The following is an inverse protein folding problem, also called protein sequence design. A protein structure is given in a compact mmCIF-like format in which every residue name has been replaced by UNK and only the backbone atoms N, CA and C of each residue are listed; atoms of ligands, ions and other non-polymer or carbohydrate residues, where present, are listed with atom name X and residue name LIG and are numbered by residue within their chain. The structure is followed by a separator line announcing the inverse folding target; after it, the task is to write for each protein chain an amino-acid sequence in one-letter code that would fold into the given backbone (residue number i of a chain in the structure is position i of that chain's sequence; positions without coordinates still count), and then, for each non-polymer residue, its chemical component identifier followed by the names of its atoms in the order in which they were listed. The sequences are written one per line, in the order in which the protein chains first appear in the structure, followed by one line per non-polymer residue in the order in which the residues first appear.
data_IF_861764495355
#
_entry.id   IF_861764495355
#
_cell.length_a   1.000
_cell.length_b   1.000
_cell.length_c   1.000
_cell.angle_alpha   90.00
_cell.angle_beta   90.00
_cell.angle_gamma   90.00
#
_symmetry.space_group_name_H-M   'P 1'
#
loop_
_entity.id
_entity.type
_entity.pdbx_description
1 polymer ?
#
# COMPACT_ATOMS: atom_id res chain seq x y z
N UNK A 1 13.02 -5.20 -7.77
CA UNK A 1 13.54 -5.00 -6.37
C UNK A 1 14.13 -3.49 -6.45
N UNK A 2 13.55 -2.45 -5.45
CA UNK A 2 14.64 -0.81 -5.97
C UNK A 2 15.71 -0.93 -5.06
N UNK A 3 16.76 -0.12 -5.56
CA UNK A 3 18.10 -0.19 -5.41
C UNK A 3 18.55 0.16 -3.79
N UNK A 4 17.33 0.57 -3.13
CA UNK A 4 17.13 0.86 -1.87
C UNK A 4 17.75 -0.06 -1.07
N UNK A 5 17.33 -1.24 -0.85
CA UNK A 5 17.67 -2.44 -0.55
C UNK A 5 18.40 -3.46 -0.58
N UNK A 6 19.25 -2.92 -1.70
CA UNK A 6 20.92 -3.35 -1.81
C UNK A 6 21.92 -2.98 -0.74
N UNK A 7 21.46 -2.17 0.36
CA UNK A 7 22.43 -1.34 1.49
C UNK A 7 21.60 -2.23 2.53
N UNK A 8 21.07 -3.10 2.19
CA UNK A 8 20.04 -4.03 3.34
C UNK A 8 20.13 -5.07 3.25
N UNK A 9 20.85 -5.96 2.65
CA UNK A 9 21.06 -7.72 2.19
C UNK A 9 19.72 -8.56 2.92
N UNK A 10 20.38 -8.44 4.39
CA UNK A 10 18.65 -9.18 5.06
C UNK A 10 17.95 -9.28 4.47
N UNK A 11 16.98 -7.31 4.65
CA UNK A 11 15.84 -6.99 4.76
C UNK A 11 15.28 -7.58 2.77
N UNK A 12 16.49 -7.15 1.96
CA UNK A 12 16.07 -7.82 0.92
C UNK A 12 15.66 -9.35 0.64
N UNK A 13 16.65 -9.96 1.01
CA UNK A 13 16.30 -11.43 1.49
C UNK A 13 15.02 -11.78 1.61
N UNK A 14 14.63 -11.17 2.72
CA UNK A 14 12.96 -11.24 3.10
C UNK A 14 12.14 -10.96 2.46
N UNK A 15 12.67 -9.62 1.40
CA UNK A 15 11.39 -8.95 0.56
C UNK A 15 11.35 -9.71 -0.74
N UNK A 16 12.25 -10.76 -1.34
CA UNK A 16 12.22 -11.42 -2.29
C UNK A 16 11.50 -13.05 -1.89
N UNK A 17 11.53 -13.40 -0.37
CA UNK A 17 10.73 -14.38 -0.21
C UNK A 17 9.31 -14.15 -0.04
N UNK A 18 8.95 -12.30 0.18
CA UNK A 18 7.44 -11.79 0.14
C UNK A 18 6.94 -11.75 -1.38
N UNK A 19 7.66 -11.66 -2.29
CA UNK A 19 7.18 -11.58 -3.89
C UNK A 19 7.06 -13.53 -4.34
N UNK A 20 7.89 -14.47 -3.79
CA UNK A 20 7.56 -15.72 -4.07
C UNK A 20 6.34 -15.63 -3.61
N UNK A 21 6.12 -15.48 -1.92
CA UNK A 21 4.48 -15.68 -1.83
C UNK A 21 3.62 -15.25 -2.52
N UNK A 22 4.04 -13.91 -3.02
CA UNK A 22 2.82 -13.21 -3.84
C UNK A 22 2.56 -13.63 -5.12
N UNK A 23 3.34 -14.20 -5.64
CA UNK A 23 3.36 -15.07 -7.20
C UNK A 23 2.13 -16.11 -6.80
N UNK A 24 2.83 -17.20 -5.79
CA UNK A 24 1.51 -18.15 -5.25
C UNK A 24 0.56 -18.01 -4.97
N UNK A 25 0.67 -17.03 -4.70
CA UNK A 25 -0.94 -16.28 -4.36
C UNK A 25 -1.91 -15.78 -5.58
N UNK A 26 -1.19 -15.38 -6.41
CA UNK A 26 -2.07 -14.36 -7.44
C UNK A 26 -2.36 -15.70 -8.69
N UNK A 27 -2.44 -16.91 -8.06
CA UNK A 27 -2.81 -18.18 -9.38
C UNK A 27 -4.20 -18.53 -9.06
N UNK A 28 -4.81 -17.93 -10.34
CA UNK A 28 -6.05 -17.71 -11.10
C UNK A 28 -6.29 -18.98 -11.79
N UNK A 29 -7.69 -19.25 -12.03
CA UNK A 29 -8.41 -20.08 -12.90
C UNK A 29 -8.80 -19.04 -14.09
N UNK A 30 -9.05 -17.74 -14.04
CA UNK A 30 -8.88 -16.44 -15.15
C UNK A 30 -7.58 -16.39 -15.25
N UNK A 31 -7.15 -16.18 -16.44
CA UNK A 31 -5.96 -15.91 -17.09
C UNK A 31 -5.25 -14.43 -16.84
N UNK A 32 -6.85 -13.83 -17.20
CA UNK A 32 -6.68 -12.36 -17.72
C UNK A 32 -6.77 -11.44 -15.79
N UNK A 33 -7.01 -12.26 -15.05
CA UNK A 33 -6.81 -11.74 -13.53
C UNK A 33 -5.37 -12.11 -13.15
N UNK A 34 -4.73 -14.02 -13.17
CA UNK A 34 -3.84 -13.85 -12.74
C UNK A 34 -2.44 -13.02 -13.85
N UNK A 35 -2.62 -13.04 -14.52
CA UNK A 35 -1.58 -12.47 -15.56
C UNK A 35 -1.21 -10.81 -15.25
N UNK A 36 -2.60 -10.01 -15.07
CA UNK A 36 -2.50 -8.65 -14.68
C UNK A 36 -2.51 -8.59 -12.72
N UNK A 37 -2.36 -9.32 -12.36
CA UNK A 37 -1.59 -9.48 -10.47
C UNK A 37 -0.33 -9.64 -10.35
N UNK A 38 0.39 -10.68 -11.79
CA UNK A 38 1.64 -11.13 -11.63
C UNK A 38 2.20 -9.51 -12.23
N UNK A 39 1.56 -9.18 -13.41
CA UNK A 39 1.98 -7.86 -13.95
C UNK A 39 2.13 -6.66 -12.44
N UNK A 40 0.65 -6.67 -11.71
CA UNK A 40 1.42 -5.89 -10.70
C UNK A 40 2.38 -5.82 -9.95
N UNK A 41 2.79 -7.46 -9.82
CA UNK A 41 3.66 -7.98 -8.71
C UNK A 41 5.09 -7.17 -8.88
N UNK A 42 5.26 -7.73 -10.35
CA UNK A 42 7.07 -7.49 -10.96
C UNK A 42 7.05 -5.93 -11.49
N UNK A 43 5.68 -5.32 -11.53
CA UNK A 43 5.67 -3.58 -11.67
C UNK A 43 5.52 -2.89 -10.34
N UNK A 44 5.69 -3.47 -9.47
CA UNK A 44 5.42 -2.63 -7.73
C UNK A 44 6.74 -1.98 -7.23
N UNK A 45 6.89 -1.06 -6.65
CA UNK A 45 7.42 -0.32 -6.57
C UNK A 45 8.65 -0.74 -5.75
N UNK A 46 8.59 0.57 -4.58
CA UNK A 46 10.19 0.29 -3.59
C UNK A 46 9.45 -0.76 -2.08
N UNK A 47 8.94 -1.33 -2.44
CA UNK A 47 8.42 -2.15 -1.49
C UNK A 47 8.52 -1.68 0.29
N UNK A 48 8.25 -0.63 0.38
CA UNK A 48 8.47 0.23 1.72
C UNK A 48 7.48 -0.07 2.68
N UNK A 49 6.33 -0.50 2.12
CA UNK A 49 5.18 -0.91 3.40
C UNK A 49 5.99 -2.89 3.96
N UNK A 50 5.99 -3.21 2.97
CA UNK A 50 6.51 -4.84 3.38
C UNK A 50 8.08 -4.53 4.14
N UNK A 51 8.97 -3.61 3.81
CA UNK A 51 10.04 -3.51 4.36
C UNK A 51 10.38 -3.17 5.77
N UNK A 52 8.75 -2.13 5.87
CA UNK A 52 9.09 -1.38 7.29
C UNK A 52 8.34 -2.52 7.78
N UNK A 53 7.17 -3.48 7.71
CA UNK A 53 6.69 -4.36 8.74
C UNK A 53 8.09 -5.50 9.21
N UNK A 54 8.76 -5.80 7.93
CA UNK A 54 9.82 -6.54 8.31
C UNK A 54 10.73 -5.98 9.13
N UNK A 55 11.24 -4.98 9.01
CA UNK A 55 11.80 -3.89 9.97
C UNK A 55 11.44 -4.11 11.20
N UNK A 56 9.99 -4.00 11.77
CA UNK A 56 9.45 -3.65 12.72
C UNK A 56 9.14 -5.01 13.51
N UNK A 57 9.16 -6.05 12.74
CA UNK A 57 9.30 -7.43 13.28
C UNK A 57 10.26 -8.18 13.97
N UNK A 58 11.82 -7.07 13.17
CA UNK A 58 12.94 -7.74 14.37
C UNK A 58 13.40 -7.19 15.55
N UNK A 59 12.35 -6.14 15.72
CA UNK A 59 12.53 -6.02 17.25
C UNK A 59 11.76 -6.66 18.67
N UNK A 60 11.30 -7.36 17.83
CA UNK A 60 10.17 -8.57 19.14
C UNK A 60 10.61 -10.25 18.50
N UNK A 61 9.97 -11.06 18.73
CA UNK A 61 10.25 -12.60 18.18
C UNK A 61 9.96 -12.19 16.62
N UNK A 62 11.22 -12.51 15.95
CA UNK A 62 10.82 -12.55 14.62
C UNK A 62 10.78 -14.15 13.82
N UNK A 63 9.75 -14.11 13.93
CA UNK A 63 9.22 -15.52 12.87
C UNK A 63 9.02 -15.32 11.53
N UNK A 64 9.52 -15.60 10.77
CA UNK A 64 9.83 -15.27 9.48
C UNK A 64 8.87 -15.42 8.59
N UNK A 65 8.48 -16.70 8.69
CA UNK A 65 7.14 -17.28 7.80
C UNK A 65 6.20 -16.47 7.94
N UNK A 66 5.56 -16.10 9.27
CA UNK A 66 4.71 -15.00 10.09
C UNK A 66 4.90 -13.86 9.59
N UNK A 67 6.02 -13.23 9.49
CA UNK A 67 6.21 -11.59 9.34
C UNK A 67 6.04 -11.67 7.38
N UNK A 68 6.72 -12.85 6.36
CA UNK A 68 6.77 -12.39 5.59
C UNK A 68 5.18 -12.26 4.84
N UNK A 69 3.90 -13.39 5.55
CA UNK A 69 2.66 -13.37 5.30
C UNK A 69 2.12 -11.65 5.64
N UNK A 70 2.79 -11.05 6.65
CA UNK A 70 2.05 -10.21 7.14
C UNK A 70 2.63 -9.12 5.91
N UNK A 71 3.64 -9.16 5.55
CA UNK A 71 4.74 -8.33 4.55
C UNK A 71 3.85 -8.31 3.50
N UNK A 72 3.21 -9.58 2.37
CA UNK A 72 2.48 -9.70 1.49
C UNK A 72 1.25 -9.09 1.73
N UNK A 73 -0.01 -9.58 2.63
CA UNK A 73 -1.36 -8.85 2.81
C UNK A 73 -0.97 -7.27 2.81
N UNK A 74 -0.26 -6.70 3.57
CA UNK A 74 0.79 -5.05 3.02
C UNK A 74 0.44 -4.60 1.68
N UNK A 75 1.20 -5.72 0.83
CA UNK A 75 1.32 -5.03 -0.01
C UNK A 75 0.68 -5.47 -1.33
N UNK A 76 -0.27 -6.44 -0.90
CA UNK A 76 -1.72 -6.98 -1.81
C UNK A 76 -2.98 -5.97 -1.44
N UNK A 77 -2.74 -5.57 -0.25
CA UNK A 77 -3.61 -4.57 0.16
C UNK A 77 -3.08 -3.04 -0.92
N UNK A 78 -2.26 -2.91 -0.55
CA UNK A 78 -1.48 -1.41 -1.19
C UNK A 78 -2.01 -1.71 -2.96
N UNK A 79 -1.82 -2.71 -3.36
CA UNK A 79 -1.64 -3.10 -4.79
C UNK A 79 -3.19 -2.82 -5.12
N UNK A 80 -4.40 -3.42 -4.64
CA UNK A 80 -5.78 -3.68 -4.40
C UNK A 80 -6.15 -1.63 -4.26
N UNK A 81 -5.69 -1.13 -3.48
CA UNK A 81 -6.07 0.29 -3.49
C UNK A 81 -5.78 0.96 -4.51
N UNK A 82 -4.80 0.83 -4.87
CA UNK A 82 -3.79 1.46 -6.47
C UNK A 82 -4.72 0.96 -7.62
N UNK A 83 -5.51 0.02 -7.74
CA UNK A 83 -6.07 -0.26 -8.82
C UNK A 83 -7.51 -0.06 -8.87
N UNK A 84 -8.19 0.45 -7.26
CA UNK A 84 -9.51 0.92 -7.36
C UNK A 84 -9.18 2.34 -7.63
N UNK A 85 -8.19 3.10 -7.19
CA UNK A 85 -8.01 4.38 -7.41
C UNK A 85 -8.28 5.10 -8.97
N UNK A 86 -7.24 3.58 -9.60
CA UNK A 86 -7.33 4.14 -10.88
C UNK A 86 -8.23 4.02 -11.35
N UNK A 87 -9.23 3.41 -11.48
CA UNK A 87 -10.53 3.46 -11.56
C UNK A 87 -11.52 4.11 -11.54
N UNK A 88 -11.23 4.77 -10.47
CA UNK A 88 -11.93 6.42 -9.37
C UNK A 88 -11.16 6.98 -10.52
N UNK A 89 -10.15 7.70 -10.75
CA UNK A 89 -9.80 8.87 -11.17
C UNK A 89 -9.56 8.92 -12.60
N UNK A 90 -9.76 7.64 -13.37
CA UNK A 90 -9.63 7.25 -15.07
C UNK A 90 -8.35 7.17 -15.52
N UNK A 91 -7.63 6.99 -14.36
CA UNK A 91 -5.86 6.53 -14.93
C UNK A 91 -5.68 5.86 -15.87
N UNK A 92 -5.26 6.42 -17.06
CA UNK A 92 -4.48 5.12 -18.26
C UNK A 92 -3.44 4.65 -18.16
N UNK A 93 -2.15 5.69 -17.65
CA UNK A 93 -1.09 4.99 -17.11
C UNK A 93 -0.62 5.58 -15.55
N UNK A 94 -0.15 4.18 -15.21
CA UNK A 94 0.54 4.88 -13.65
C UNK A 94 2.41 3.81 -13.70
N UNK A 95 3.19 5.05 -13.50
CA UNK A 95 4.40 4.42 -13.99
C UNK A 95 5.02 4.32 -14.52
N UNK A 96 4.25 4.92 -15.98
CA UNK A 96 4.85 5.01 -17.64
C UNK A 96 4.16 3.20 -17.64
N UNK A 97 3.69 2.71 -17.33
CA UNK A 97 2.91 1.59 -17.90
C UNK A 97 1.06 1.65 -17.75
N UNK A 98 0.47 0.73 -18.64
CA UNK A 98 -1.06 0.78 -19.16
C UNK A 98 -1.62 0.08 -17.69
N UNK A 99 -2.98 1.34 -17.05
CA UNK A 99 -3.44 0.40 -15.48
C UNK A 99 -4.40 -0.51 -16.27
N UNK A 100 -4.84 -1.42 -15.37
CA UNK A 100 -5.49 -2.25 -15.64
C UNK A 100 -7.10 -1.98 -15.82
N UNK A 101 -7.20 -0.69 -15.69
CA UNK A 101 -8.57 -0.28 -16.43
C UNK A 101 -8.41 0.24 -17.78
N UNK A 102 -7.08 0.81 -17.98
CA UNK A 102 -6.99 0.89 -19.45
C UNK A 102 -6.78 0.00 -20.38
N UNK A 103 -6.51 -1.40 -19.68
CA UNK A 103 -5.82 -2.60 -20.93
C UNK A 103 -7.00 -3.05 -20.66
N UNK A 104 -8.00 -3.69 -19.82
CA UNK A 104 -8.92 -4.43 -19.85
C UNK A 104 -10.42 -4.09 -19.13
N UNK A 105 -10.59 -2.96 -19.31
CA UNK A 105 -12.14 -1.93 -18.52
C UNK A 105 -12.11 -1.99 -17.29
N UNK A 106 -13.04 -0.98 -16.44
CA UNK A 106 -13.09 -0.37 -15.71
C UNK A 106 -13.71 -1.55 -14.47
N UNK A 107 -14.57 -2.38 -15.37
CA UNK A 107 -15.49 -4.23 -14.71
C UNK A 107 -14.01 -4.71 -14.15
N UNK A 108 -13.25 -5.35 -15.00
CA UNK A 108 -11.82 -6.23 -14.87
C UNK A 108 -11.33 -5.39 -13.75
N UNK A 109 -10.79 -4.35 -13.52
CA UNK A 109 -10.09 -3.74 -12.66
C UNK A 109 -11.04 -3.62 -11.21
N UNK A 110 -11.87 -3.39 -11.09
CA UNK A 110 -12.92 -3.53 -9.75
C UNK A 110 -12.92 -4.70 -8.88
N UNK A 111 -12.95 -5.84 -10.06
CA UNK A 111 -12.89 -7.02 -9.76
C UNK A 111 -11.30 -7.86 -9.45
N UNK A 112 -10.41 -7.14 -9.87
CA UNK A 112 -9.18 -7.81 -9.86
C UNK A 112 -8.71 -7.02 -8.39
N UNK A 113 -9.09 -5.53 -8.17
CA UNK A 113 -8.95 -5.15 -6.42
C UNK A 113 -9.72 -5.58 -5.59
N UNK A 114 -10.58 -6.07 -5.99
CA UNK A 114 -11.89 -6.95 -4.97
C UNK A 114 -11.25 -8.63 -4.65
N UNK A 115 -10.58 -8.94 -5.67
CA UNK A 115 -9.66 -10.25 -5.83
C UNK A 115 -8.55 -10.25 -4.64
N UNK A 116 -7.39 -9.30 -4.90
CA UNK A 116 -6.78 -9.23 -4.29
C UNK A 116 -6.75 -8.55 -3.13
N UNK A 117 -8.30 -8.33 -2.11
CA UNK A 117 -8.52 -8.37 -1.13
C UNK A 117 -9.28 -9.44 -0.10
N UNK A 118 -9.98 -10.42 -1.34
CA UNK A 118 -10.06 -11.26 -0.77
C UNK A 118 -8.55 -12.76 -0.53
N UNK A 119 -7.89 -12.60 -1.63
CA UNK A 119 -6.47 -12.82 -1.32
C UNK A 119 -5.33 -12.60 0.04
N UNK A 120 -5.81 -11.26 0.77
CA UNK A 120 -5.30 -10.55 1.52
C UNK A 120 -6.29 -11.09 2.84
N UNK A 121 -7.62 -11.16 2.55
CA UNK A 121 -8.13 -11.77 4.11
C UNK A 121 -8.15 -13.58 4.35
N UNK A 122 -7.68 -13.88 2.71
CA UNK A 122 -7.54 -15.88 2.85
C UNK A 122 -5.99 -15.74 3.70
N UNK A 123 -5.24 -14.95 3.62
CA UNK A 123 -3.69 -15.26 4.28
C UNK A 123 -4.25 -14.52 5.75
N UNK A 124 -4.77 -13.17 6.11
CA UNK A 124 -4.83 -12.98 7.38
C UNK A 124 -5.72 -14.16 8.36
N UNK A 125 -6.69 -14.87 7.85
CA UNK A 125 -7.36 -15.98 8.50
C UNK A 125 -6.36 -17.66 8.98
N UNK A 126 -5.63 -17.32 7.83
CA UNK A 126 -4.29 -18.50 8.45
C UNK A 126 -3.37 -18.27 9.28
N UNK A 127 -3.18 -16.94 9.26
CA UNK A 127 -1.73 -16.69 10.34
C UNK A 127 -2.05 -15.34 11.19
N UNK A 128 -2.68 -14.57 10.88
CA UNK A 128 -3.17 -13.25 11.97
C UNK A 128 -3.73 -13.54 13.27
N UNK A 129 -3.60 -12.53 14.63
CA UNK A 129 -4.10 -12.76 15.30
C UNK A 129 -5.66 -12.07 15.29
N UNK A 130 -6.43 -12.25 15.95
CA UNK A 130 -7.81 -12.15 16.12
C UNK A 130 -8.12 -10.32 16.20
N UNK A 131 -6.69 -9.90 17.19
CA UNK A 131 -6.47 -8.72 17.48
C UNK A 131 -6.32 -7.88 16.23
N UNK A 132 -4.98 -8.74 15.23
CA UNK A 132 -4.66 -8.35 14.12
C UNK A 132 -5.15 -8.11 13.09
N UNK A 133 -6.11 -8.93 12.99
CA UNK A 133 -7.49 -8.02 11.79
C UNK A 133 -8.65 -7.35 12.26
N UNK A 134 -8.49 -7.54 13.89
CA UNK A 134 -9.69 -6.35 13.83
C UNK A 134 -8.90 -4.80 14.03
N UNK A 135 -7.49 -4.87 14.35
CA UNK A 135 -6.76 -3.28 13.49
C UNK A 135 -6.74 -3.06 12.10
N UNK A 136 -6.58 -4.17 11.14
CA UNK A 136 -6.36 -4.17 9.70
C UNK A 136 -7.67 -3.91 9.49
N UNK A 137 -8.72 -4.58 10.13
CA UNK A 137 -10.14 -4.02 9.71
C UNK A 137 -10.39 -2.64 9.82
N UNK A 138 -10.36 -1.99 11.00
CA UNK A 138 -10.27 -0.68 11.66
C UNK A 138 -9.36 0.54 10.31
N UNK A 139 -7.95 -0.17 9.86
CA UNK A 139 -7.25 0.82 9.75
C UNK A 139 -7.37 0.99 7.59
N UNK A 140 -8.31 -0.12 7.03
CA UNK A 140 -9.32 -0.45 5.95
C UNK A 140 -10.37 0.55 5.95
N UNK A 141 -11.09 0.38 7.36
CA UNK A 141 -12.01 0.93 7.19
C UNK A 141 -11.67 2.82 7.18
N UNK A 142 -10.57 3.39 7.72
CA UNK A 142 -10.39 4.38 7.70
C UNK A 142 -9.88 4.74 5.87
N UNK A 143 -9.10 3.61 5.60
CA UNK A 143 -8.88 4.39 4.24
C UNK A 143 -9.29 4.85 3.41
N UNK A 144 -10.70 3.44 3.27
CA UNK A 144 -11.90 3.44 2.87
C UNK A 144 -12.63 5.07 2.77
N UNK A 145 -12.92 5.33 4.16
CA UNK A 145 -13.75 7.31 4.47
C UNK A 145 -12.95 7.59 3.80
N UNK A 146 -11.29 7.38 4.47
CA UNK A 146 -10.46 8.66 3.38
C UNK A 146 -10.75 9.43 2.18
N UNK A 147 -10.46 8.29 1.38
CA UNK A 147 -11.05 8.10 -0.27
C UNK A 147 -12.25 8.78 -0.26
N UNK A 148 -13.42 8.19 0.19
CA UNK A 148 -14.51 8.86 0.31
C UNK A 148 -14.73 10.89 0.24
N UNK A 149 -13.71 11.16 1.61
CA UNK A 149 -13.80 12.38 2.12
C UNK A 149 -12.77 13.22 0.82
N UNK A 150 -11.83 12.67 0.20
CA UNK A 150 -11.31 13.49 -0.81
C UNK A 150 -12.24 13.27 -2.36
N UNK A 151 -13.01 12.15 -2.80
CA UNK A 151 -14.21 12.91 -3.70
C UNK A 151 -15.21 13.74 -3.37
N UNK A 152 -15.27 13.65 -2.22
CA UNK A 152 -16.76 14.80 -1.57
C UNK A 152 -15.64 16.27 -1.31
N UNK A 153 -14.09 16.41 -1.64
CA UNK A 153 -13.70 17.31 -1.55
C UNK A 153 -12.99 17.96 -2.77
N UNK A 154 -13.19 17.16 -3.44
CA UNK A 154 -12.38 17.53 -4.92
C UNK A 154 -12.89 18.84 -5.71
N UNK A 155 -11.99 20.11 -5.60
CA UNK A 155 -12.59 21.07 -6.71
C UNK A 155 -13.19 21.61 -4.77
N UNK A 156 -12.98 21.52 -4.08
CA UNK A 156 -13.63 23.13 -2.99
C UNK A 156 -12.44 23.83 -2.14
N UNK A 157 -12.53 25.04 -3.30
CA UNK A 157 -11.75 26.38 -2.59
C UNK A 157 -11.40 26.48 -1.47
N UNK A 158 -12.28 26.27 -0.54
CA UNK A 158 -12.42 26.49 1.08
C UNK A 158 -11.19 25.35 1.47
N UNK A 159 -11.01 24.52 1.07
CA UNK A 159 -10.23 23.29 1.70
C UNK A 159 -9.25 24.26 2.78
N UNK A 160 -8.99 24.03 3.81
CA UNK A 160 -7.64 24.64 4.71
C UNK A 160 -6.76 23.51 4.67
N UNK A 161 -5.52 24.12 5.36
CA UNK A 161 -4.41 22.94 5.66
C UNK A 161 -4.81 21.98 6.55
N UNK A 162 -5.73 22.27 7.01
CA UNK A 162 -6.03 20.92 8.36
C UNK A 162 -6.99 19.77 7.41
N UNK A 163 -7.77 20.25 6.54
CA UNK A 163 -8.04 19.70 5.44
C UNK A 163 -7.61 18.34 4.76
N UNK A 164 -6.54 19.21 4.67
CA UNK A 164 -5.04 18.33 3.49
C UNK A 164 -4.52 17.75 4.43
N UNK A 165 -4.37 17.80 5.67
CA UNK A 165 -3.65 17.16 6.18
C UNK A 165 -4.30 15.60 6.88
N UNK A 166 -5.74 15.77 7.27
CA UNK A 166 -6.42 14.88 7.31
C UNK A 166 -6.52 13.95 5.95
N UNK A 167 -7.00 14.50 4.82
CA UNK A 167 -7.08 13.40 3.68
C UNK A 167 -5.65 12.38 3.37
N UNK A 168 -4.30 13.29 3.28
CA UNK A 168 -3.35 12.88 3.40
C UNK A 168 -2.64 11.53 4.71
N UNK A 169 -3.22 11.64 5.72
CA UNK A 169 -3.52 11.11 7.17
C UNK A 169 -4.28 9.60 6.43
N UNK A 170 -5.76 10.14 5.82
CA UNK A 170 -6.80 8.75 5.89
C UNK A 170 -5.79 7.72 4.21
N UNK A 171 -5.63 8.46 3.78
CA UNK A 171 -4.92 7.73 2.16
C UNK A 171 -3.44 7.01 2.18
N UNK A 172 -2.79 7.85 2.81
CA UNK A 172 -1.13 7.12 2.93
C UNK A 172 -0.52 6.98 4.14
N UNK A 173 -0.69 7.75 5.42
CA UNK A 173 0.15 7.46 6.15
C UNK A 173 -0.47 6.07 7.67
N UNK A 174 -2.15 6.16 7.01
CA UNK A 174 -2.49 4.71 7.74
C UNK A 174 -2.25 3.63 7.50
N UNK A 175 -1.54 3.36 6.38
CA UNK A 175 -1.03 1.80 5.47
C UNK A 175 0.52 2.37 6.26
N UNK A 176 0.93 3.18 6.18
CA UNK A 176 2.68 2.93 6.96
C UNK A 176 2.16 2.56 8.03
N UNK A 177 1.80 3.02 9.10
CA UNK A 177 1.30 3.14 10.25
C UNK A 177 0.73 1.65 10.73
N UNK A 178 -0.02 0.79 9.94
CA UNK A 178 -0.09 -0.42 10.00
C UNK A 178 0.67 -1.13 9.70
N UNK A 179 1.87 -0.68 8.44
CA UNK A 179 2.65 -1.51 8.15
C UNK A 179 3.78 -2.20 9.44
N UNK A 180 4.18 -0.72 10.19
CA UNK A 180 5.06 -0.72 11.22
C UNK A 180 4.38 -1.29 12.37
N UNK A 181 2.94 -1.27 12.84
CA UNK A 181 2.40 -1.21 13.82
C UNK A 181 2.35 -3.25 13.53
N UNK A 182 1.90 -3.50 12.50
CA UNK A 182 1.78 -5.04 12.43
C UNK A 182 2.90 -6.12 12.25
N UNK A 183 3.80 -5.81 11.70
CA UNK A 183 5.55 -6.07 11.78
C UNK A 183 5.95 -6.32 13.46
N UNK A 184 5.14 -5.25 14.66
CA UNK A 184 6.07 -5.42 15.87
C UNK A 184 4.91 -6.25 16.65
N UNK A 185 3.88 -5.98 16.24
CA UNK A 185 2.81 -6.81 16.83
C UNK A 185 2.35 -8.06 16.44
N UNK A 186 2.64 -8.49 15.28
CA UNK A 186 2.78 -10.15 14.92
C UNK A 186 4.26 -10.61 15.81
N UNK A 187 5.01 -10.20 16.00
CA UNK A 187 6.87 -10.16 16.42
C UNK A 187 6.43 -10.41 18.50
N UNK A 188 5.03 -10.32 18.91
CA UNK A 188 5.46 -9.93 20.22
C UNK A 188 5.50 -9.01 20.84
N UNK A 189 5.92 -7.94 20.14
CA UNK A 189 6.58 -6.75 20.61
C UNK A 189 5.51 -6.21 21.76
N UNK A 190 5.63 -5.64 22.98
CA UNK A 190 4.64 -5.45 24.19
C UNK A 190 3.49 -4.02 23.08
N UNK A 191 2.56 -3.87 23.96
CA UNK A 191 1.72 -2.97 23.21
C UNK A 191 1.79 -1.48 22.70
N UNK A 192 3.45 -0.94 24.16
CA UNK A 192 3.85 0.62 23.84
C UNK A 192 4.84 0.43 22.77
N UNK A 193 5.40 -0.92 22.59
CA UNK A 193 6.11 -0.69 21.65
C UNK A 193 5.48 -0.95 19.95
N UNK A 194 4.80 -1.24 20.02
CA UNK A 194 3.88 -1.64 18.98
C UNK A 194 3.08 -0.35 18.82
N UNK A 195 2.55 0.73 19.64
CA UNK A 195 2.13 1.94 19.73
C UNK A 195 3.05 2.84 18.79
N UNK A 196 4.29 2.76 19.23
CA UNK A 196 5.25 3.66 19.06
C UNK A 196 5.97 3.09 17.55
N UNK A 197 5.67 2.03 17.29
CA UNK A 197 5.70 1.80 15.61
C UNK A 197 4.65 2.19 14.83
N UNK A 198 3.34 2.17 15.34
CA UNK A 198 2.32 3.06 15.03
C UNK A 198 2.75 4.56 14.23
N UNK A 199 3.37 5.20 15.63
CA UNK A 199 3.43 6.54 15.81
C UNK A 199 4.32 7.58 14.67
N UNK A 200 5.44 6.35 14.50
CA UNK A 200 6.83 6.04 13.77
C UNK A 200 5.97 6.10 12.63
N UNK A 201 5.52 4.81 12.14
CA UNK A 201 4.92 4.77 10.24
C UNK A 201 3.80 5.69 10.25
N UNK A 202 3.10 6.44 11.34
CA UNK A 202 2.15 7.23 11.08
C UNK A 202 3.24 8.90 10.12
N UNK A 203 3.97 9.00 11.02
CA UNK A 203 4.62 10.19 10.70
C UNK A 203 5.66 10.13 9.43
N UNK A 204 5.87 9.07 9.03
CA UNK A 204 6.96 8.66 7.82
C UNK A 204 5.83 8.57 6.97
N UNK A 205 4.44 7.82 7.02
CA UNK A 205 3.95 8.29 5.87
C UNK A 205 3.16 9.92 5.68
N UNK A 206 2.90 10.66 6.52
CA UNK A 206 2.77 12.46 6.33
C UNK A 206 4.08 12.55 5.85
N UNK A 207 4.85 12.38 5.82
CA UNK A 207 6.17 13.42 5.45
C UNK A 207 6.21 12.83 4.21
N UNK A 208 5.91 11.56 3.99
CA UNK A 208 6.45 10.73 2.50
C UNK A 208 5.77 11.52 1.98
N UNK A 209 4.27 11.40 1.79
CA UNK A 209 2.97 12.34 1.07
C UNK A 209 3.28 13.87 0.97
N UNK A 210 3.39 14.29 2.16
CA UNK A 210 3.98 16.16 1.78
C UNK A 210 5.09 16.00 0.71
N UNK A 211 5.81 15.56 0.64
CA UNK A 211 7.04 15.27 -0.02
C UNK A 211 6.23 14.76 -1.46
N UNK A 212 6.16 14.18 -1.70
CA UNK A 212 5.46 13.44 -2.78
C UNK A 212 4.36 14.53 -3.71
N UNK A 213 3.52 15.19 -3.36
CA UNK A 213 2.96 16.53 -3.39
C UNK A 213 4.10 17.91 -4.09
N UNK A 214 5.14 17.91 -2.56
CA UNK A 214 5.83 19.36 -3.33
C UNK A 214 6.65 18.67 -4.69
N UNK A 215 6.72 17.17 -4.72
CA UNK A 215 7.57 16.76 -5.69
C UNK A 215 6.34 16.90 -7.61
N UNK A 216 5.67 16.72 -6.80
CA UNK A 216 4.81 16.37 -8.13
C UNK A 216 4.30 18.30 -8.73
N UNK A 217 4.59 19.25 -7.46
CA UNK A 217 4.27 20.63 -8.31
C UNK A 217 5.55 21.53 -8.69
N UNK A 218 6.87 21.02 -7.97
CA UNK A 218 8.16 21.47 -8.10
C UNK A 218 8.57 20.80 -9.29
N UNK A 219 8.71 19.36 -9.57
CA UNK A 219 9.78 18.70 -10.49
C UNK A 219 8.74 18.94 -12.00
N UNK A 220 10.18 18.59 -12.87
CA UNK A 220 9.62 18.53 -14.46
C UNK A 220 9.54 17.22 -14.96
N UNK A 221 8.26 16.73 -15.38
CA UNK A 221 7.46 15.54 -15.65
C UNK A 221 8.48 14.65 -16.39
N UNK A 222 9.74 14.56 -16.91
CA UNK A 222 10.59 13.53 -17.11
C UNK A 222 11.07 13.06 -15.71
N UNK A 223 10.88 13.68 -14.64
CA UNK A 223 11.96 13.14 -13.50
C UNK A 223 10.47 12.36 -12.52
N UNK A 224 9.57 12.54 -12.95
CA UNK A 224 8.26 12.35 -12.40
C UNK A 224 8.25 10.78 -12.67
N UNK A 225 8.04 10.46 -14.14
CA UNK A 225 7.72 9.71 -14.67
C UNK A 225 6.22 9.53 -15.10
N UNK A 226 5.61 10.86 -14.46
CA UNK A 226 3.94 10.84 -14.55
C UNK A 226 3.35 12.45 -15.11
N UNK A 227 2.78 12.93 -15.52
CA UNK A 227 2.36 14.09 -16.30
C UNK A 227 2.38 15.01 -15.05
N UNK A 228 3.32 16.20 -15.22
CA UNK A 228 3.05 16.98 -14.29
C UNK A 228 2.14 17.88 -13.70
N UNK A 229 1.97 17.83 -12.09
CA UNK A 229 0.45 18.80 -12.00
C UNK A 229 -0.55 17.90 -12.20
N UNK A 230 -0.66 17.09 -11.87
CA UNK A 230 -1.77 15.83 -12.05
C UNK A 230 -2.84 15.94 -11.07
N UNK A 231 -1.91 16.32 -9.71
CA UNK A 231 -2.88 16.61 -8.47
C UNK A 231 -3.77 17.87 -8.51
N UNK A 232 -3.65 19.01 -9.39
CA UNK A 232 -4.21 19.86 -9.51
C UNK A 232 -4.89 19.68 -10.47
N UNK A 233 -4.89 19.02 -11.52
CA UNK A 233 -5.78 18.51 -12.26
C UNK A 233 -7.24 17.48 -11.85
N UNK A 234 -7.00 16.84 -11.22
CA UNK A 234 -8.10 16.03 -10.10
C UNK A 234 -8.69 17.22 -9.10
N UNK A 235 -8.32 18.20 -8.68
CA UNK A 235 -9.25 18.67 -7.55
C UNK A 235 -8.22 18.72 -6.09
#
# INVERSE_FOLDING_TARGET
MHAIWNQYPEIKQELEAVIDIMDENAYCKDKVIENSIKELIHTSGKMLRPGFSIIAAKFGEYEAERTRVVATVLEFFHMATLVHDDVIDEAKLRRGRETVQSKYGKNYAVYIGDYLFCICFKLLAQTASLQSIQIDSKAMSRICLGEVEQLNSRFDQTATVKDYLRRISGKTAQLFALSLYLGAAESKCDKRMSQLFWNIGYNIGMAFQIIDDVLDYTSAAEVLGKESNHDVKEG
#
